data_IF_572873687798
#
_entry.id   IF_572873687798
#
_cell.length_a   1.000
_cell.length_b   1.000
_cell.length_c   1.000
_cell.angle_alpha   90.00
_cell.angle_beta   90.00
_cell.angle_gamma   90.00
#
_symmetry.space_group_name_H-M   'P 1'
#
loop_
_entity.id
_entity.type
_entity.pdbx_description
1 polymer ?
#
# COMPACT_ATOMS: atom_id res chain seq x y z
N UNK A 1 3.26 -16.65 3.66
CA UNK A 1 3.00 -15.06 4.24
C UNK A 1 1.93 -14.49 4.53
N UNK A 2 2.31 -13.85 5.31
CA UNK A 2 0.97 -13.28 6.42
C UNK A 2 1.36 -11.30 6.23
N UNK A 3 0.22 -10.81 6.19
CA UNK A 3 0.05 -9.06 6.44
C UNK A 3 0.20 -8.76 7.91
N UNK A 4 1.25 -8.28 8.46
CA UNK A 4 1.14 -7.45 9.86
C UNK A 4 1.27 -6.57 9.75
N UNK A 5 0.40 -5.15 10.35
CA UNK A 5 0.97 -4.18 10.50
C UNK A 5 1.52 -4.20 11.32
N UNK A 6 1.77 -4.49 12.55
CA UNK A 6 2.59 -4.52 13.78
C UNK A 6 3.94 -4.87 13.68
N UNK A 7 4.50 -5.19 12.33
CA UNK A 7 5.49 -5.70 12.50
C UNK A 7 6.58 -4.90 12.82
N UNK A 8 7.47 -5.62 14.03
CA UNK A 8 8.69 -4.71 14.49
C UNK A 8 9.95 -5.91 15.17
N UNK A 9 11.46 -6.08 14.36
CA UNK A 9 10.95 -5.11 13.61
C UNK A 9 10.96 -4.93 12.29
N UNK A 10 10.50 -4.25 11.67
CA UNK A 10 10.15 -3.68 10.28
C UNK A 10 11.15 -4.07 9.10
N UNK A 11 12.27 -4.40 9.23
CA UNK A 11 13.60 -4.66 8.24
C UNK A 11 13.07 -5.12 6.84
N UNK A 12 12.29 -4.18 6.32
CA UNK A 12 12.09 -4.39 4.45
C UNK A 12 13.22 -3.92 3.94
N UNK A 13 13.26 -3.90 2.13
CA UNK A 13 14.27 -4.18 1.62
C UNK A 13 13.10 -2.59 0.29
N UNK A 14 12.03 -2.57 0.48
CA UNK A 14 11.14 -2.04 -1.00
C UNK A 14 12.22 -0.42 -0.77
N UNK A 15 12.46 0.44 -0.41
CA UNK A 15 13.31 1.71 -0.52
C UNK A 15 14.47 1.49 -0.82
N UNK A 16 15.08 0.08 -1.04
CA UNK A 16 17.00 0.03 -1.25
C UNK A 16 17.35 0.29 0.08
N UNK A 17 18.35 0.21 -0.51
CA UNK A 17 19.82 0.01 0.87
C UNK A 17 20.65 1.15 0.50
N UNK A 18 21.91 1.94 1.20
CA UNK A 18 23.11 2.10 0.70
C UNK A 18 23.14 3.55 0.14
N UNK A 19 24.20 3.90 -0.72
CA UNK A 19 24.06 5.29 -1.27
C UNK A 19 22.71 5.44 -2.36
N UNK A 20 22.52 4.92 -2.87
CA UNK A 20 21.41 5.06 -3.79
C UNK A 20 19.84 4.54 -3.00
N UNK A 21 19.66 4.52 -1.43
CA UNK A 21 19.02 4.32 -0.79
C UNK A 21 17.21 5.56 -1.48
N UNK A 22 16.31 5.14 -1.02
CA UNK A 22 15.38 6.56 -1.69
C UNK A 22 14.91 7.38 -1.31
N UNK A 23 15.29 8.21 -1.85
CA UNK A 23 15.50 9.62 -1.58
C UNK A 23 14.41 10.00 -0.70
N UNK A 24 12.74 9.33 -1.66
CA UNK A 24 11.48 9.59 -0.98
C UNK A 24 10.77 9.01 -0.51
N UNK A 25 11.35 8.09 0.34
CA UNK A 25 10.89 7.37 1.77
C UNK A 25 10.35 7.95 2.80
N UNK A 26 10.71 8.93 2.89
CA UNK A 26 10.10 9.94 4.50
C UNK A 26 9.11 10.31 3.56
N UNK A 27 8.77 10.69 2.25
CA UNK A 27 7.61 11.43 1.36
C UNK A 27 6.56 10.57 1.49
N UNK A 28 6.98 9.06 0.73
CA UNK A 28 6.36 8.11 0.84
C UNK A 28 5.40 7.82 1.92
N UNK A 29 6.02 7.55 3.11
CA UNK A 29 5.52 7.14 4.37
C UNK A 29 4.34 8.22 4.98
N UNK A 30 4.81 9.71 4.99
CA UNK A 30 4.13 10.67 5.12
C UNK A 30 2.65 10.61 4.14
N UNK A 31 2.74 10.19 2.57
CA UNK A 31 1.49 10.16 1.84
C UNK A 31 0.76 8.99 2.82
N UNK A 32 1.39 7.93 2.41
CA UNK A 32 0.45 6.49 2.69
C UNK A 32 -0.06 7.05 4.15
N UNK A 33 0.74 7.73 5.23
CA UNK A 33 -0.08 7.99 6.55
C UNK A 33 -1.16 9.01 6.19
N UNK A 34 -0.87 9.77 5.61
CA UNK A 34 -1.68 11.07 5.78
C UNK A 34 -3.21 10.14 4.74
N UNK A 35 -3.47 9.51 3.77
CA UNK A 35 -3.97 8.66 2.79
C UNK A 35 -4.82 7.65 3.96
N UNK A 36 -4.53 6.84 4.56
CA UNK A 36 -4.93 6.39 5.51
C UNK A 36 -5.69 6.73 6.96
N UNK A 37 -4.79 7.82 7.03
CA UNK A 37 -5.44 8.53 8.41
C UNK A 37 -7.03 9.39 7.83
N UNK A 38 -7.45 9.85 6.55
CA UNK A 38 -8.52 10.25 6.33
C UNK A 38 -9.42 9.58 5.66
N UNK A 39 -9.14 8.29 4.91
CA UNK A 39 -9.80 7.32 4.38
C UNK A 39 -10.26 6.53 5.80
N UNK A 40 -9.93 5.72 6.38
CA UNK A 40 -10.41 4.48 7.20
C UNK A 40 -11.30 5.75 8.05
N UNK A 41 -11.49 6.56 8.83
CA UNK A 41 -12.58 6.85 9.63
C UNK A 41 -13.85 6.99 8.74
N UNK A 42 -13.49 7.74 7.56
CA UNK A 42 -15.17 7.29 6.45
C UNK A 42 -15.54 6.20 5.68
N UNK A 43 -14.64 5.39 6.09
CA UNK A 43 -14.78 3.76 5.16
C UNK A 43 -15.65 2.91 6.41
N UNK A 44 -16.83 3.01 6.31
CA UNK A 44 -18.11 1.79 6.62
C UNK A 44 -17.81 0.62 6.24
N UNK A 45 -17.56 0.07 4.92
CA UNK A 45 -17.67 -1.23 4.58
C UNK A 45 -16.58 -0.86 3.55
N UNK A 46 -15.69 -2.08 3.40
CA UNK A 46 -14.79 -2.42 1.95
C UNK A 46 -14.74 -3.50 1.73
N UNK A 47 -14.87 -4.03 0.36
CA UNK A 47 -14.98 -5.92 0.10
C UNK A 47 -14.28 -5.42 -1.46
N UNK A 48 -14.07 -6.87 -2.04
CA UNK A 48 -13.58 -6.93 -3.15
C UNK A 48 -14.92 -7.20 -3.97
N UNK A 49 -15.00 -6.46 -4.81
CA UNK A 49 -15.86 -6.89 -6.11
C UNK A 49 -15.94 -7.79 -7.15
N UNK A 50 -14.66 -8.25 -7.10
CA UNK A 50 -14.04 -9.10 -8.21
C UNK A 50 -12.33 -9.59 -8.26
N UNK A 51 -11.82 -10.45 -9.00
CA UNK A 51 -10.48 -10.52 -9.25
C UNK A 51 -10.14 -9.54 -9.52
N UNK A 52 -8.43 -9.34 -8.76
CA UNK A 52 -7.56 -8.26 -8.92
C UNK A 52 -7.09 -8.67 -9.88
N UNK A 53 -6.23 -8.05 -10.66
CA UNK A 53 -5.24 -8.32 -12.20
C UNK A 53 -4.05 -7.20 -11.60
N UNK A 54 -3.00 -7.94 -11.30
CA UNK A 54 -1.45 -7.69 -11.82
C UNK A 54 -0.76 -7.02 -12.72
N UNK A 55 -0.23 -5.99 -12.39
CA UNK A 55 0.69 -5.27 -14.36
C UNK A 55 1.56 -6.71 -14.61
N UNK A 56 1.44 -6.86 -15.57
CA UNK A 56 2.47 -7.30 -16.52
C UNK A 56 3.77 -6.90 -16.95
N UNK A 57 4.96 -6.32 -15.67
CA UNK A 57 5.80 -6.18 -15.30
C UNK A 57 6.95 -6.46 -15.08
N UNK A 58 8.55 -6.11 -15.24
CA UNK A 58 9.16 -6.70 -14.38
C UNK A 58 10.17 -5.60 -13.68
N UNK A 59 9.60 -4.72 -13.50
CA UNK A 59 10.70 -3.38 -12.57
C UNK A 59 9.44 -3.12 -11.21
N UNK A 60 8.79 -1.91 -12.06
CA UNK A 60 7.48 -1.66 -11.07
C UNK A 60 6.12 -2.21 -10.91
N UNK A 61 6.12 -3.18 -10.43
CA UNK A 61 4.80 -3.89 -10.29
C UNK A 61 3.63 -3.32 -9.62
N UNK A 62 2.84 -4.06 -9.17
CA UNK A 62 1.39 -3.44 -8.71
C UNK A 62 -0.10 -4.15 -8.75
N UNK A 63 -0.98 -3.48 -8.54
CA UNK A 63 -2.36 -3.91 -8.83
C UNK A 63 -2.82 -2.83 -10.23
N UNK A 64 -2.93 -3.70 -11.32
CA UNK A 64 -3.48 -2.67 -12.66
C UNK A 64 -5.18 -2.69 -12.41
N UNK A 65 -5.93 -3.44 -12.06
CA UNK A 65 -7.16 -3.41 -11.19
C UNK A 65 -7.34 -4.46 -10.04
N UNK A 66 -7.94 -3.41 -9.16
CA UNK A 66 -8.59 -3.71 -7.69
C UNK A 66 -10.28 -3.66 -7.81
N UNK A 67 -10.76 -4.45 -8.23
CA UNK A 67 -12.41 -3.97 -8.66
C UNK A 67 -12.68 -4.11 -6.75
N UNK A 68 -13.72 -2.92 -6.14
CA UNK A 68 -13.54 -2.79 -4.86
C UNK A 68 -15.43 -2.47 -5.12
N UNK A 69 -16.28 -3.02 -3.71
CA UNK A 69 -17.14 -1.87 -3.01
C UNK A 69 -17.07 -1.72 -1.73
N UNK A 70 -17.72 -0.03 -1.94
CA UNK A 70 -17.28 0.39 -0.48
C UNK A 70 -18.95 1.10 -0.34
N UNK A 71 -18.48 1.26 1.37
CA UNK A 71 -19.74 2.54 1.37
C UNK A 71 -18.95 3.47 2.57
N UNK A 72 -19.67 4.27 2.38
CA UNK A 72 -19.04 5.80 2.82
C UNK A 72 -19.94 5.88 4.08
N UNK A 73 -19.33 6.35 5.48
CA UNK A 73 -20.03 7.24 6.64
C UNK A 73 -21.00 8.42 5.95
#
# INVERSE_FOLDING_TARGET
MRFDVGRDPNKHLSFGYGVHFCLGAALARMEMHSFFSELVPRINTIELAGEPELMATTFVGGLKRLPIRYSLK
#
